data_IF_744590753922
#
_entry.id   IF_744590753922
#
_cell.length_a   1.000
_cell.length_b   1.000
_cell.length_c   1.000
_cell.angle_alpha   90.00
_cell.angle_beta   90.00
_cell.angle_gamma   90.00
#
_symmetry.space_group_name_H-M   'P 1'
#
loop_
_entity.id
_entity.type
_entity.pdbx_description
1 polymer ?
#
# COMPACT_ATOMS: atom_id res chain seq x y z
N UNK A 1 -13.06 -3.33 -12.62
CA UNK A 1 -12.73 -3.95 -11.52
C UNK A 1 -11.52 -3.46 -11.30
N UNK A 2 -11.39 -3.01 -9.97
CA UNK A 2 -9.78 -2.30 -9.36
C UNK A 2 -8.10 -3.12 -9.74
N UNK A 3 -9.06 -4.48 -8.85
CA UNK A 3 -7.60 -5.95 -8.98
C UNK A 3 -7.40 -6.01 -10.77
N UNK A 4 -8.02 -6.29 -11.66
CA UNK A 4 -7.90 -6.13 -13.22
C UNK A 4 -7.07 -4.49 -13.45
N UNK A 5 -7.04 -3.09 -13.03
CA UNK A 5 -6.87 -2.31 -13.32
C UNK A 5 -5.34 -2.13 -12.61
N UNK A 6 -5.25 -2.57 -11.74
CA UNK A 6 -3.74 -2.86 -10.93
C UNK A 6 -3.09 -3.97 -11.34
N UNK A 7 -3.39 -4.90 -11.64
CA UNK A 7 -2.57 -5.77 -12.71
C UNK A 7 -2.48 -4.71 -14.30
N UNK A 8 -3.00 -4.29 -14.75
CA UNK A 8 -2.68 -4.02 -15.66
C UNK A 8 -1.82 -2.30 -15.61
N UNK A 9 -1.58 -1.94 -15.24
CA UNK A 9 -1.08 -0.77 -14.38
C UNK A 9 0.76 -1.53 -13.73
N UNK A 10 0.44 -2.24 -13.47
CA UNK A 10 1.63 -3.24 -13.07
C UNK A 10 2.96 -3.81 -14.25
N UNK A 11 1.52 -4.24 -14.79
CA UNK A 11 2.23 -5.10 -16.16
C UNK A 11 2.88 -3.48 -17.58
N UNK A 12 2.45 -2.76 -17.16
CA UNK A 12 2.98 -1.05 -18.28
C UNK A 12 4.00 -0.78 -17.60
N UNK A 13 4.94 -1.28 -18.94
CA UNK A 13 6.70 -0.76 -18.65
C UNK A 13 6.24 1.28 -18.48
N UNK A 14 5.44 1.79 -19.28
CA UNK A 14 5.41 3.48 -19.34
C UNK A 14 5.27 3.73 -17.62
N UNK A 15 4.07 3.03 -16.86
CA UNK A 15 3.28 2.93 -15.69
C UNK A 15 5.14 2.72 -14.35
N UNK A 16 5.41 3.89 -13.67
CA UNK A 16 6.25 4.20 -12.75
C UNK A 16 5.80 4.28 -11.66
N UNK A 17 4.99 4.97 -11.06
CA UNK A 17 4.30 4.65 -9.76
C UNK A 17 2.73 4.52 -10.10
N UNK A 18 1.97 4.16 -9.19
CA UNK A 18 0.27 4.35 -8.93
C UNK A 18 -0.09 5.11 -7.84
N UNK A 19 -0.80 5.85 -7.56
CA UNK A 19 -1.77 6.71 -7.03
C UNK A 19 -3.35 6.02 -7.13
N UNK A 20 -3.48 5.93 -5.76
CA UNK A 20 -4.78 5.35 -5.23
C UNK A 20 -5.65 6.72 -4.85
N UNK A 21 -6.55 7.05 -5.06
CA UNK A 21 -7.58 8.11 -4.45
C UNK A 21 -8.70 7.72 -4.33
N UNK A 22 -9.81 8.14 -3.68
CA UNK A 22 -10.93 7.99 -3.44
C UNK A 22 -11.89 8.95 -4.47
N UNK A 23 -12.87 8.94 -5.33
CA UNK A 23 -13.58 9.71 -5.94
C UNK A 23 -14.73 10.22 -4.46
N UNK A 24 -15.37 11.30 -4.89
CA UNK A 24 -16.01 12.44 -3.99
C UNK A 24 -15.22 12.76 -2.46
N UNK A 25 -16.46 12.75 -1.49
CA UNK A 25 -16.33 12.30 -0.23
C UNK A 25 -15.22 11.71 0.87
N UNK A 26 -15.31 10.19 0.23
CA UNK A 26 -14.54 9.50 1.03
C UNK A 26 -13.80 8.71 0.14
N UNK A 27 -12.65 8.32 0.71
CA UNK A 27 -11.60 7.15 -0.08
C UNK A 27 -12.11 5.91 -0.22
N UNK A 28 -13.01 5.13 0.92
CA UNK A 28 -13.74 4.30 0.74
C UNK A 28 -15.06 3.98 1.97
N UNK A 29 -15.71 4.28 2.06
CA UNK A 29 -16.93 4.23 3.19
C UNK A 29 -17.50 2.56 3.59
N UNK A 30 -16.98 1.62 2.71
CA UNK A 30 -16.85 0.38 3.23
C UNK A 30 -17.57 -0.23 2.22
N UNK A 31 -18.22 -1.36 2.59
CA UNK A 31 -18.84 -2.27 1.30
C UNK A 31 -20.12 -1.50 0.50
N UNK A 32 -20.59 -1.95 -0.01
CA UNK A 32 -21.31 -1.77 -1.25
C UNK A 32 -22.73 -2.39 0.12
N UNK A 33 -23.81 -1.45 -0.06
CA UNK A 33 -24.82 -2.07 0.96
C UNK A 33 -25.72 -3.29 -0.28
N UNK A 34 -25.90 -3.02 -1.52
CA UNK A 34 -26.63 -4.02 -1.95
C UNK A 34 -26.01 -5.98 -2.07
N UNK A 35 -24.12 -5.41 -2.03
CA UNK A 35 -23.31 -6.46 -2.12
C UNK A 35 -23.84 -7.05 -0.98
N UNK A 36 -23.49 -6.22 0.52
CA UNK A 36 -24.16 -6.89 1.57
C UNK A 36 -25.21 -7.66 1.79
N UNK A 37 -26.13 -7.13 0.96
CA UNK A 37 -27.79 -7.37 0.67
C UNK A 37 -27.85 -9.06 0.23
N UNK A 38 -26.78 -9.11 -0.49
CA UNK A 38 -26.63 -10.58 -1.43
C UNK A 38 -25.66 -11.73 -0.83
N UNK A 39 -24.68 -10.94 -0.13
CA UNK A 39 -23.93 -11.19 0.69
C UNK A 39 -24.75 -12.67 1.78
N UNK A 40 -25.58 -11.86 2.70
CA UNK A 40 -26.34 -11.97 3.95
C UNK A 40 -27.03 -13.89 3.43
N UNK A 41 -26.89 -14.15 2.45
CA UNK A 41 -27.97 -15.65 1.49
C UNK A 41 -26.80 -16.03 0.85
N UNK A 42 -25.29 -15.94 0.98
CA UNK A 42 -24.04 -17.11 0.47
C UNK A 42 -24.19 -17.88 1.66
N UNK A 43 -23.97 -18.94 0.86
CA UNK A 43 -23.53 -20.51 1.16
C UNK A 43 -21.88 -19.86 1.85
N UNK A 44 -21.15 -20.66 2.54
CA UNK A 44 -20.24 -21.01 3.38
C UNK A 44 -19.07 -20.45 1.63
N UNK A 45 -19.18 -21.48 0.67
CA UNK A 45 -18.24 -21.68 -0.40
C UNK A 45 -18.22 -20.11 -1.67
N UNK A 46 -19.62 -19.53 -1.12
CA UNK A 46 -19.91 -18.59 -1.68
C UNK A 46 -19.06 -17.33 -0.93
N UNK A 47 -19.11 -17.57 -0.25
CA UNK A 47 -18.64 -16.35 1.21
C UNK A 47 -16.85 -16.44 1.08
N UNK A 48 -16.57 -18.15 1.19
CA UNK A 48 -14.82 -17.95 0.73
C UNK A 48 -14.72 -17.41 -0.86
N UNK A 49 -15.31 -18.06 -1.64
CA UNK A 49 -15.09 -17.08 -3.13
C UNK A 49 -15.19 -15.76 -3.46
N UNK A 50 -16.16 -15.11 -2.43
CA UNK A 50 -15.98 -13.82 -2.37
C UNK A 50 -14.64 -12.87 -1.97
N UNK A 51 -14.39 -14.05 -0.32
CA UNK A 51 -13.50 -13.75 0.36
C UNK A 51 -12.05 -13.14 -0.03
N UNK A 52 -11.44 -14.61 -1.00
CA UNK A 52 -10.56 -14.59 -2.22
C UNK A 52 -10.63 -13.69 -3.45
N UNK A 53 -11.64 -13.03 -3.15
CA UNK A 53 -11.66 -11.52 -4.39
C UNK A 53 -11.08 -10.53 -3.59
N UNK A 54 -11.20 -10.60 -2.34
CA UNK A 54 -10.74 -9.35 -1.87
C UNK A 54 -9.28 -9.75 -1.48
N UNK A 55 -9.31 -10.92 -1.02
CA UNK A 55 -7.80 -11.48 -0.39
C UNK A 55 -6.67 -11.00 -2.00
N UNK A 56 -7.34 -11.55 -3.05
CA UNK A 56 -6.20 -11.20 -4.55
C UNK A 56 -6.09 -9.91 -5.05
N UNK A 57 -7.25 -8.71 -4.16
CA UNK A 57 -6.87 -7.40 -4.59
C UNK A 57 -6.03 -6.78 -3.90
N UNK A 58 -6.11 -7.17 -2.19
CA UNK A 58 -4.65 -6.82 -1.72
C UNK A 58 -3.44 -7.07 -1.99
N UNK A 59 -3.57 -8.41 -2.09
CA UNK A 59 -2.21 -9.14 -2.59
C UNK A 59 -1.79 -8.40 -3.35
N UNK A 60 -2.51 -8.36 -4.76
CA UNK A 60 -1.97 -7.26 -5.81
C UNK A 60 -1.62 -6.44 -5.85
N UNK A 61 -2.45 -5.25 -5.04
CA UNK A 61 -1.43 -3.64 -4.23
C UNK A 61 -0.61 -3.89 -3.67
N UNK A 62 -0.55 -4.68 -2.44
CA UNK A 62 0.53 -4.35 -1.43
C UNK A 62 2.03 -5.02 -2.31
N UNK A 63 1.67 -5.88 -3.37
CA UNK A 63 2.84 -6.77 -3.86
C UNK A 63 3.03 -6.07 -5.37
N UNK A 64 2.46 -4.71 -5.97
CA UNK A 64 2.78 -4.56 -6.82
C UNK A 64 4.32 -3.86 -7.43
N UNK A 65 5.04 -4.44 -8.07
CA UNK A 65 6.75 -4.06 -8.22
C UNK A 65 6.27 -2.69 -8.50
N UNK A 66 5.75 -2.12 -9.10
CA UNK A 66 5.88 -0.20 -9.08
C UNK A 66 5.30 0.65 -7.57
N UNK A 67 5.54 1.39 -6.97
CA UNK A 67 5.45 2.23 -5.53
C UNK A 67 4.21 2.33 -5.90
N UNK A 68 3.42 2.80 -4.68
CA UNK A 68 2.06 2.63 -4.64
C UNK A 68 1.28 4.01 -3.54
N UNK A 69 0.81 5.18 -3.53
CA UNK A 69 0.66 5.86 -3.18
C UNK A 69 -1.13 5.84 -2.98
N UNK A 70 -1.30 5.58 -1.33
CA UNK A 70 -2.82 5.96 -1.36
C UNK A 70 -2.60 7.48 -0.49
N UNK A 71 -3.93 8.02 -1.22
CA UNK A 71 -4.07 9.10 -0.78
C UNK A 71 -5.73 9.50 -0.10
N UNK A 72 -5.57 9.21 1.05
CA UNK A 72 -6.84 9.32 2.08
C UNK A 72 -7.33 10.49 1.88
N UNK A 73 -8.84 10.88 1.06
CA UNK A 73 -9.21 11.89 0.91
C UNK A 73 -10.39 12.32 1.75
N UNK A 74 -10.92 11.08 2.57
CA UNK A 74 -12.04 11.07 3.73
C UNK A 74 -11.83 9.83 4.20
N UNK A 75 -13.36 9.34 5.01
CA UNK A 75 -13.58 8.29 4.99
C UNK A 75 -13.04 6.63 4.85
N UNK A 76 -12.11 6.25 5.57
CA UNK A 76 -11.46 4.74 4.93
C UNK A 76 -11.78 3.61 6.20
N UNK A 77 -12.89 3.05 5.68
CA UNK A 77 -13.78 1.82 6.93
C UNK A 77 -13.46 0.57 6.54
N UNK A 78 -13.21 -0.31 7.13
CA UNK A 78 -13.23 -1.49 7.00
C UNK A 78 -12.30 -2.18 5.67
N UNK A 79 -12.70 -2.54 4.39
CA UNK A 79 -11.58 -2.93 3.09
C UNK A 79 -11.14 -1.14 2.50
N UNK A 80 -11.49 -0.12 3.16
CA UNK A 80 -10.60 0.89 2.75
C UNK A 80 -9.26 1.13 4.05
N UNK A 81 -9.36 0.54 5.20
CA UNK A 81 -8.65 0.72 5.76
C UNK A 81 -7.25 -0.40 5.77
N UNK A 82 -7.54 -1.39 4.86
CA UNK A 82 -7.03 -2.88 4.01
C UNK A 82 -6.35 -1.99 3.08
N UNK A 83 -6.94 -1.22 2.21
CA UNK A 83 -6.19 -1.03 1.16
C UNK A 83 -5.17 0.43 1.22
N UNK A 84 -5.66 1.21 2.39
CA UNK A 84 -4.38 2.03 2.97
C UNK A 84 -3.11 1.96 3.25
N UNK A 85 -3.11 0.08 4.28
CA UNK A 85 -2.14 -0.41 4.57
C UNK A 85 -1.47 -1.40 3.61
N UNK A 86 -2.06 -1.39 2.56
CA UNK A 86 -1.49 -1.91 1.16
C UNK A 86 -0.31 -0.94 0.42
N UNK A 87 -0.96 -0.11 1.02
CA UNK A 87 0.41 1.17 -0.41
C UNK A 87 1.41 1.36 0.53
N UNK A 88 2.68 1.31 -0.27
CA UNK A 88 3.84 1.40 0.16
C UNK A 88 3.94 3.12 0.77
N UNK A 89 3.10 4.21 0.55
CA UNK A 89 3.42 5.19 0.90
C UNK A 89 1.69 5.55 1.29
N UNK A 90 1.11 6.45 2.29
CA UNK A 90 0.09 6.87 3.19
C UNK A 90 0.18 8.35 3.02
N UNK A 91 -0.78 8.90 2.22
CA UNK A 91 -0.70 10.53 2.70
C UNK A 91 -2.41 10.94 2.81
N UNK A 92 -2.73 11.24 4.06
CA UNK A 92 -4.44 11.38 4.54
C UNK A 92 -4.37 12.88 4.22
N UNK A 93 -5.62 13.32 4.23
CA UNK A 93 -6.32 14.72 4.33
C UNK A 93 -6.46 14.80 5.88
N UNK A 94 -6.36 16.29 6.64
CA UNK A 94 -6.73 16.17 8.03
C UNK A 94 -8.07 15.96 8.29
N UNK A 95 -9.34 15.58 7.17
CA UNK A 95 -10.12 15.18 7.68
C UNK A 95 -10.83 13.95 7.34
N UNK A 96 -9.58 13.49 7.61
CA UNK A 96 -9.65 11.67 7.36
C UNK A 96 -9.79 11.04 8.40
N UNK A 97 -10.64 9.78 8.25
CA UNK A 97 -11.10 8.89 9.42
C UNK A 97 -11.38 7.44 8.92
N UNK A 98 -10.54 6.94 10.16
CA UNK A 98 -10.67 5.42 9.99
C UNK A 98 -11.48 4.76 10.81
N UNK A 99 -11.71 3.49 10.36
CA UNK A 99 -12.81 2.53 11.45
C UNK A 99 -12.47 0.73 10.94
N UNK A 100 -12.05 0.33 11.64
CA UNK A 100 -12.37 -1.30 11.31
C UNK A 100 -13.61 -1.56 11.83
N UNK A 101 -14.63 -1.67 11.34
CA UNK A 101 -16.42 -1.51 11.72
C UNK A 101 -16.82 -3.11 11.69
N UNK A 102 -16.07 -4.03 10.88
CA UNK A 102 -16.42 -5.29 10.81
C UNK A 102 -17.26 -6.10 12.25
N UNK A 103 -16.80 -5.94 13.19
CA UNK A 103 -17.25 -6.47 14.75
C UNK A 103 -18.39 -5.99 15.00
N UNK A 104 -18.83 -4.67 14.55
CA UNK A 104 -19.99 -4.46 14.86
C UNK A 104 -20.88 -5.06 13.60
N UNK A 105 -20.67 -5.87 12.76
CA UNK A 105 -22.06 -6.71 12.16
C UNK A 105 -21.56 -7.74 12.71
N UNK A 106 -21.11 -8.41 13.34
CA UNK A 106 -20.59 -9.75 13.99
C UNK A 106 -19.37 -10.39 13.09
N UNK A 107 -18.96 -9.53 12.59
CA UNK A 107 -17.72 -9.72 10.97
C UNK A 107 -16.28 -9.70 11.41
N UNK A 108 -15.09 -9.85 10.89
CA UNK A 108 -14.02 -9.72 11.36
C UNK A 108 -13.33 -8.99 10.13
N UNK A 109 -11.89 -8.77 10.42
CA UNK A 109 -11.68 -7.88 9.43
C UNK A 109 -10.57 -9.02 8.61
N UNK A 110 -10.62 -10.02 8.82
CA UNK A 110 -9.63 -11.46 8.34
C UNK A 110 -8.79 -11.07 7.35
N UNK A 111 -9.34 -10.45 5.80
CA UNK A 111 -8.83 -10.32 4.70
C UNK A 111 -7.95 -9.67 4.84
N UNK A 112 -8.01 -8.32 5.53
CA UNK A 112 -7.23 -7.08 5.47
C UNK A 112 -5.87 -7.43 6.79
N UNK A 113 -6.79 -8.32 7.83
CA UNK A 113 -5.94 -8.45 8.82
C UNK A 113 -4.62 -8.60 8.88
N UNK A 114 -3.56 -9.19 8.30
CA UNK A 114 -2.19 -9.08 7.67
C UNK A 114 -1.83 -7.34 7.25
N UNK A 115 -2.27 -7.19 6.80
CA UNK A 115 -1.18 -6.03 5.87
C UNK A 115 -1.61 -4.86 7.49
N UNK A 116 -3.18 -4.88 7.96
CA UNK A 116 -3.11 -3.74 8.92
C UNK A 116 -2.06 -4.40 10.10
N UNK A 117 -1.94 -4.86 10.52
CA UNK A 117 -1.24 -5.74 11.66
C UNK A 117 0.06 -5.09 11.52
N UNK A 118 1.00 -5.53 10.25
CA UNK A 118 1.85 -5.01 9.77
C UNK A 118 2.20 -3.72 10.27
N UNK A 119 0.82 -2.65 9.51
CA UNK A 119 1.22 -1.43 9.66
C UNK A 119 0.91 -0.88 10.65
N UNK A 120 -0.03 -1.26 11.73
CA UNK A 120 -0.14 -0.36 12.46
C UNK A 120 0.48 -1.05 14.29
N UNK A 121 0.91 -2.62 14.25
CA UNK A 121 1.37 -3.08 15.42
C UNK A 121 0.09 -3.73 15.75
N UNK A 122 0.49 -5.47 16.79
CA UNK A 122 -0.38 -5.95 17.49
C UNK A 122 -1.18 -5.29 18.32
N UNK A 123 -0.90 -4.18 19.21
CA UNK A 123 -1.16 -3.72 20.05
C UNK A 123 -2.15 -2.67 19.70
N UNK A 124 -1.96 -1.72 19.05
CA UNK A 124 -3.24 -0.90 17.55
C UNK A 124 -3.97 -1.61 17.02
N UNK A 125 -3.82 -2.68 16.49
CA UNK A 125 -4.45 -3.66 15.77
C UNK A 125 -5.65 -4.26 17.41
N UNK A 126 -4.69 -4.99 18.21
CA UNK A 126 -6.22 -5.79 19.19
C UNK A 126 -6.82 -4.69 19.49
N UNK A 127 -6.73 -3.01 19.95
CA UNK A 127 -7.54 -2.29 20.67
C UNK A 127 -8.74 -1.47 19.28
N UNK A 128 -8.37 -1.38 17.81
CA UNK A 128 -9.31 -1.11 16.68
C UNK A 128 -10.17 -1.98 16.35
N UNK A 129 -9.27 -3.44 16.02
CA UNK A 129 -10.47 -4.53 15.71
C UNK A 129 -11.65 -4.70 17.00
N UNK A 130 -11.57 -4.70 18.20
CA UNK A 130 -12.23 -5.10 18.82
C UNK A 130 -13.33 -3.96 19.21
N UNK A 131 -13.07 -2.87 19.57
CA UNK A 131 -13.45 -1.69 20.06
C UNK A 131 -14.32 -1.05 18.09
N UNK A 132 -14.08 -1.39 16.85
CA UNK A 132 -14.52 -1.09 16.15
C UNK A 132 -14.67 0.60 16.17
N UNK A 133 -14.13 1.50 17.05
CA UNK A 133 -14.23 3.02 17.34
C UNK A 133 -13.90 3.73 16.02
N UNK A 134 -14.05 4.78 15.75
CA UNK A 134 -13.33 6.03 14.84
C UNK A 134 -11.99 6.28 14.95
N UNK A 135 -11.10 6.45 14.87
CA UNK A 135 -10.02 7.40 14.63
C UNK A 135 -9.26 8.11 13.62
N UNK A 136 -9.21 9.30 13.94
CA UNK A 136 -8.90 10.56 12.66
C UNK A 136 -7.32 10.11 12.34
N UNK A 137 -6.95 11.41 11.66
CA UNK A 137 -5.91 11.33 11.04
C UNK A 137 -4.49 10.93 11.39
N UNK A 138 -4.51 11.95 12.67
CA UNK A 138 -3.40 12.31 13.59
C UNK A 138 -3.50 10.91 14.13
N UNK A 139 -4.02 10.72 14.85
CA UNK A 139 -4.17 9.18 15.40
C UNK A 139 -3.85 7.70 15.03
N UNK A 140 -3.94 8.07 13.45
CA UNK A 140 -3.86 7.06 11.89
C UNK A 140 -2.16 7.34 11.91
N UNK A 141 -1.27 8.89 11.78
CA UNK A 141 0.02 8.88 11.81
C UNK A 141 0.60 8.29 12.67
N UNK A 142 -0.08 8.86 13.99
CA UNK A 142 0.71 8.16 15.45
C UNK A 142 1.43 6.70 15.53
N UNK A 143 -0.02 6.03 14.83
CA UNK A 143 0.61 4.31 14.99
C UNK A 143 1.04 3.78 13.54
N UNK A 144 1.33 5.13 12.66
CA UNK A 144 2.34 4.23 11.24
C UNK A 144 1.32 3.76 10.25
N UNK A 145 -0.05 3.94 10.52
CA UNK A 145 -1.09 3.74 9.51
C UNK A 145 -0.73 4.69 7.98
N UNK A 146 -0.25 5.94 8.89
CA UNK A 146 -0.47 7.35 7.93
C UNK A 146 0.71 7.90 7.72
N UNK A 147 1.54 7.96 6.67
CA UNK A 147 2.84 8.33 6.87
C UNK A 147 3.20 10.14 6.58
N UNK A 148 1.94 10.69 5.96
CA UNK A 148 1.92 12.40 6.19
C UNK A 148 0.81 12.73 6.56
N UNK A 149 0.48 14.18 6.99
CA UNK A 149 -1.19 14.22 6.99
C UNK A 149 -0.85 15.82 6.31
N UNK A 150 -1.68 16.23 4.88
CA UNK A 150 -2.00 17.27 4.75
C UNK A 150 -3.61 17.96 4.96
N UNK A 151 -3.61 19.75 4.55
CA UNK A 151 -5.10 19.79 4.10
C UNK A 151 -5.74 19.17 3.07
N UNK A 152 -6.75 18.88 3.19
CA UNK A 152 -7.26 18.34 2.19
C UNK A 152 -7.72 18.94 0.50
N UNK A 153 -7.41 19.70 0.73
CA UNK A 153 -7.31 20.67 -0.48
C UNK A 153 -5.86 20.67 -1.14
N UNK A 154 -4.66 20.35 -0.27
CA UNK A 154 -3.09 19.61 -0.88
C UNK A 154 -2.74 18.70 -1.40
N UNK A 155 -4.13 17.45 -0.97
CA UNK A 155 -4.35 16.39 -0.86
C UNK A 155 -3.22 15.30 -2.15
N UNK A 156 -3.86 16.22 -3.38
CA UNK A 156 -3.25 15.57 -4.53
C UNK A 156 -2.27 16.50 -5.15
N UNK A 157 -1.78 17.57 -4.41
CA UNK A 157 -0.70 18.45 -5.14
C UNK A 157 0.62 17.95 -4.39
N UNK A 158 0.51 17.21 -3.39
CA UNK A 158 1.29 16.61 -2.35
C UNK A 158 1.69 15.32 -3.22
N UNK A 159 0.62 14.44 -2.93
CA UNK A 159 0.47 13.00 -4.09
C UNK A 159 1.87 13.17 -5.51
N UNK A 160 1.03 14.06 -5.99
CA UNK A 160 2.03 14.19 -7.25
C UNK A 160 2.99 15.08 -6.72
N UNK A 161 3.79 15.69 -5.83
CA UNK A 161 5.17 15.96 -5.50
C UNK A 161 6.10 14.62 -5.00
N UNK A 162 4.84 13.61 -4.06
CA UNK A 162 6.07 12.53 -4.32
C UNK A 162 5.92 11.95 -4.92
N UNK A 163 4.76 11.32 -5.96
CA UNK A 163 4.89 10.72 -7.40
C UNK A 163 6.82 11.60 -8.12
N UNK A 164 6.91 12.56 -8.02
CA UNK A 164 7.76 13.25 -8.66
C UNK A 164 9.30 12.72 -7.83
N UNK A 165 9.50 12.89 -6.74
CA UNK A 165 10.54 12.12 -5.50
C UNK A 165 10.74 10.75 -6.11
N UNK A 166 9.80 9.90 -6.59
CA UNK A 166 9.61 8.36 -7.11
C UNK A 166 10.52 8.12 -8.04
N UNK A 167 9.40 9.22 -9.22
CA UNK A 167 10.11 9.11 -10.34
C UNK A 167 11.66 9.28 -10.80
N UNK A 168 12.17 10.26 -9.59
CA UNK A 168 13.75 10.58 -9.98
C UNK A 168 14.71 9.49 -9.49
N UNK A 169 13.80 8.18 -9.32
CA UNK A 169 15.04 6.75 -8.85
C UNK A 169 14.39 6.18 -9.88
N UNK A 170 15.33 4.83 -9.66
CA UNK A 170 15.68 3.98 -10.61
C UNK A 170 14.37 2.89 -10.63
N UNK A 171 13.41 2.19 -11.97
CA UNK A 171 11.87 1.59 -11.07
C UNK A 171 13.10 0.23 -10.78
N UNK A 172 13.78 -0.10 -11.78
CA UNK A 172 14.46 -1.56 -10.74
C UNK A 172 14.53 -1.54 -9.55
N UNK A 173 15.30 -0.44 -9.43
CA UNK A 173 15.83 -0.52 -7.96
C UNK A 173 15.27 -0.31 -6.93
N UNK A 174 14.08 0.33 -6.98
CA UNK A 174 12.68 0.57 -6.44
C UNK A 174 11.72 -0.80 -6.20
N UNK A 175 11.80 -1.41 -6.95
CA UNK A 175 10.96 -2.90 -7.10
C UNK A 175 11.89 -3.74 -6.49
N UNK A 176 13.24 -3.47 -6.66
CA UNK A 176 14.50 -4.75 -5.54
C UNK A 176 14.61 -4.16 -4.13
N UNK A 177 14.01 -2.70 -4.15
CA UNK A 177 14.45 -2.51 -2.41
C UNK A 177 13.05 -2.86 -1.61
N UNK A 178 11.84 -2.59 -2.79
CA UNK A 178 10.48 -3.05 -2.15
C UNK A 178 10.17 -4.99 -1.51
N UNK A 179 11.00 -5.39 -2.95
CA UNK A 179 11.35 -7.25 -2.34
C UNK A 179 11.83 -7.36 -1.11
N UNK A 180 13.34 -6.52 -1.06
CA UNK A 180 14.45 -6.42 0.11
C UNK A 180 13.35 -6.06 1.26
N UNK A 181 12.32 -5.31 1.49
CA UNK A 181 11.95 -5.20 2.60
C UNK A 181 11.33 -6.30 3.06
N UNK A 182 10.78 -6.87 2.38
CA UNK A 182 9.84 -8.51 2.55
C UNK A 182 10.26 -9.69 3.07
N UNK A 183 11.51 -9.43 2.54
CA UNK A 183 13.16 -10.64 2.08
C UNK A 183 13.79 -10.39 3.91
N UNK A 184 13.64 -9.41 4.50
CA UNK A 184 14.58 -9.26 5.52
C UNK A 184 13.49 -9.09 6.70
N UNK A 185 12.32 -8.48 6.57
CA UNK A 185 11.47 -8.30 7.70
C UNK A 185 11.05 -9.35 8.86
N UNK A 186 10.58 -9.68 9.35
CA UNK A 186 10.63 -10.40 10.98
C UNK A 186 11.32 -11.26 10.99
N UNK A 187 12.81 -11.64 9.93
CA UNK A 187 13.63 -12.14 10.23
C UNK A 187 14.88 -12.26 11.53
N UNK A 188 15.24 -13.51 11.69
CA UNK A 188 16.54 -13.22 12.43
C UNK A 188 17.79 -12.90 11.52
N UNK A 189 18.42 -11.86 11.82
CA UNK A 189 19.76 -11.48 11.24
C UNK A 189 20.96 -12.76 11.52
N UNK A 190 20.57 -13.45 10.39
CA UNK A 190 21.78 -15.21 10.48
C UNK A 190 22.33 -14.91 9.18
N UNK A 191 23.20 -16.22 9.23
CA UNK A 191 24.47 -15.69 8.08
C UNK A 191 23.32 -15.94 6.64
N UNK A 192 22.36 -16.89 6.81
CA UNK A 192 21.33 -16.86 5.08
C UNK A 192 20.93 -15.20 4.76
N UNK A 193 20.45 -14.38 5.82
CA UNK A 193 20.27 -13.29 5.67
C UNK A 193 21.11 -12.68 5.37
N UNK A 194 22.25 -12.77 5.95
CA UNK A 194 23.47 -11.70 4.95
C UNK A 194 23.82 -12.24 3.88
N UNK A 195 24.13 -13.37 3.58
CA UNK A 195 24.38 -13.59 2.41
C UNK A 195 23.36 -13.45 0.76
N UNK A 196 21.93 -13.63 1.55
CA UNK A 196 20.65 -13.31 0.65
C UNK A 196 20.95 -11.46 0.28
N UNK A 197 21.11 -10.77 1.36
CA UNK A 197 21.24 -9.22 0.82
C UNK A 197 22.59 -8.99 0.21
N UNK A 198 23.84 -9.97 1.00
CA UNK A 198 24.80 -9.04 -0.13
C UNK A 198 24.87 -9.81 -1.86
N UNK A 199 23.86 -10.83 -1.79
CA UNK A 199 23.34 -11.19 -3.27
C UNK A 199 23.19 -10.08 -4.24
N UNK A 200 21.78 -9.77 -3.54
CA UNK A 200 21.00 -8.85 -3.56
C UNK A 200 21.88 -7.42 -3.98
N UNK A 201 22.30 -7.22 -3.49
CA UNK A 201 23.13 -5.67 -3.64
C UNK A 201 24.10 -6.14 -4.74
N UNK A 202 24.79 -7.18 -4.67
CA UNK A 202 26.23 -7.44 -6.48
C UNK A 202 25.29 -7.73 -7.62
N UNK A 203 24.01 -8.22 -7.30
CA UNK A 203 23.10 -8.49 -8.55
C UNK A 203 22.96 -6.84 -8.97
N UNK A 204 21.79 -6.06 -8.46
CA UNK A 204 21.85 -4.71 -8.37
C UNK A 204 22.65 -3.44 -8.80
N UNK A 205 24.07 -3.81 -8.40
CA UNK A 205 25.33 -3.13 -8.67
C UNK A 205 25.66 -3.60 -10.52
N UNK A 206 25.53 -5.09 -10.63
CA UNK A 206 25.85 -5.81 -12.02
C UNK A 206 25.15 -5.47 -12.97
N UNK A 207 23.66 -5.19 -12.56
CA UNK A 207 22.38 -4.64 -13.37
C UNK A 207 22.82 -3.73 -14.46
N UNK A 208 22.09 -3.14 -15.72
CA UNK A 208 22.55 -1.85 -16.31
C UNK A 208 21.86 -0.69 -15.80
N UNK A 209 21.02 -0.93 -15.12
CA UNK A 209 20.08 -0.07 -14.16
C UNK A 209 20.97 0.63 -13.38
N UNK A 210 21.82 -0.47 -12.56
CA UNK A 210 23.20 -0.33 -11.16
C UNK A 210 24.00 0.49 -11.75
N UNK A 211 24.99 0.53 -13.11
CA UNK A 211 25.62 0.76 -13.53
C UNK A 211 25.42 2.14 -13.89
N UNK A 212 24.45 2.37 -15.12
CA UNK A 212 23.69 4.04 -15.19
C UNK A 212 23.97 4.92 -14.19
N UNK A 213 23.29 4.27 -12.90
CA UNK A 213 23.04 5.11 -12.02
C UNK A 213 24.32 5.62 -11.41
N UNK A 214 25.37 4.88 -11.34
CA UNK A 214 26.65 4.80 -10.99
C UNK A 214 27.75 6.33 -11.54
N UNK A 215 27.37 5.57 -12.78
CA UNK A 215 27.59 6.33 -14.26
C UNK A 215 27.24 7.80 -14.23
N UNK A 216 26.13 8.09 -14.22
CA UNK A 216 25.35 9.52 -13.97
C UNK A 216 25.84 9.87 -12.77
N UNK A 217 26.03 9.42 -11.64
CA UNK A 217 26.32 10.17 -10.40
C UNK A 217 27.96 10.72 -10.42
N UNK A 218 28.77 9.92 -10.96
CA UNK A 218 29.93 10.12 -11.25
C UNK A 218 30.16 11.32 -12.72
N UNK A 219 29.59 10.93 -13.32
CA UNK A 219 29.57 12.17 -14.28
C UNK A 219 28.95 13.52 -13.86
N UNK A 220 28.06 13.66 -13.51
CA UNK A 220 27.15 14.62 -12.66
C UNK A 220 26.19 15.18 -13.66
N UNK A 221 25.95 13.98 -14.61
CA UNK A 221 24.69 14.38 -15.07
C UNK A 221 23.31 13.63 -14.57
N UNK A 222 21.80 14.04 -15.16
CA UNK A 222 20.80 12.91 -15.18
C UNK A 222 20.93 11.44 -15.48
N UNK A 223 20.45 10.45 -14.49
CA UNK A 223 20.34 9.55 -15.19
C UNK A 223 18.89 9.29 -15.87
N UNK A 224 19.17 8.06 -16.76
CA UNK A 224 18.69 7.75 -18.22
C UNK A 224 16.94 8.16 -17.77
N UNK A 225 16.47 7.55 -16.77
CA UNK A 225 15.29 7.29 -15.94
C UNK A 225 14.85 8.24 -15.49
N UNK A 226 15.41 9.88 -15.47
CA UNK A 226 15.05 11.32 -15.20
C UNK A 226 14.45 11.97 -16.06
N UNK A 227 15.16 11.51 -16.97
CA UNK A 227 14.81 12.77 -18.73
C UNK A 227 13.21 12.18 -18.96
N UNK A 228 12.78 10.96 -18.89
CA UNK A 228 11.29 10.68 -19.32
C UNK A 228 10.16 11.39 -18.58
#
# INVERSE_FOLDING_TARGET
>A
DLTAKLESLNADPLVRVILLSGAGKSFSAGADLNWMKRMAGYSHDENLEDSRKLAKLMKVLNFASKPTIGLINGAAFGGGVGLAACCDIVIASDRASFCLSEVKLGLIPAVISPYVVEAIGVSHARRYFLTAERFDAATAHAIGLVHEIVSGDDLIARGDAMAKLLLANGPGAMDAAKSLIYAVANKPIDDDVIDDTARRIADQRASAEGREGVSAFLEKRPAKWSEN
#
